data_IF_545822050728
#
_entry.id   IF_545822050728
#
_cell.length_a   1.000
_cell.length_b   1.000
_cell.length_c   1.000
_cell.angle_alpha   90.00
_cell.angle_beta   90.00
_cell.angle_gamma   90.00
#
_symmetry.space_group_name_H-M   'P 1'
#
loop_
_entity.id
_entity.type
_entity.pdbx_description
1 polymer ?
#
# COMPACT_ATOMS: atom_id res chain seq x y z
N UNK A 1 -6.96 25.68 -10.30
CA UNK A 1 -7.92 23.93 -10.13
C UNK A 1 -7.79 23.24 -8.34
N UNK A 2 -8.75 23.15 -8.10
CA UNK A 2 -7.75 22.56 -6.73
C UNK A 2 -8.27 20.93 -7.05
N UNK A 3 -7.32 19.90 -6.62
CA UNK A 3 -7.40 18.48 -6.89
C UNK A 3 -7.14 17.78 -5.67
N UNK A 4 -7.97 16.85 -5.08
CA UNK A 4 -8.00 16.19 -3.87
C UNK A 4 -7.26 14.80 -4.60
N UNK A 5 -5.53 15.11 -3.10
CA UNK A 5 -5.18 13.32 -3.33
C UNK A 5 -5.58 12.47 -2.10
N UNK A 6 -6.03 11.56 -2.82
CA UNK A 6 -6.49 10.45 -1.35
C UNK A 6 -5.19 9.20 -1.44
N UNK A 7 -4.32 9.34 -1.03
CA UNK A 7 -3.09 8.70 -0.35
C UNK A 7 -2.31 8.70 1.22
N UNK A 8 -1.86 8.41 1.41
CA UNK A 8 -0.93 7.64 2.66
C UNK A 8 -0.04 9.05 2.71
N UNK A 9 -0.02 9.64 3.89
CA UNK A 9 0.84 10.65 4.10
C UNK A 9 2.79 9.83 3.86
N UNK A 10 3.33 10.93 3.05
CA UNK A 10 4.92 10.62 2.57
C UNK A 10 5.56 12.10 2.45
N UNK A 11 5.95 12.29 3.47
CA UNK A 11 7.36 13.58 3.56
C UNK A 11 8.00 12.93 3.29
N UNK A 12 8.92 13.95 2.07
CA UNK A 12 10.29 13.20 1.63
C UNK A 12 11.38 14.95 2.79
N UNK A 13 12.49 14.59 2.50
CA UNK A 13 13.42 15.56 3.16
C UNK A 13 13.47 16.98 3.28
N UNK A 14 12.30 17.29 2.02
CA UNK A 14 12.20 19.14 1.59
C UNK A 14 10.83 19.28 2.86
N UNK A 15 9.99 18.41 3.35
CA UNK A 15 9.03 18.63 4.10
C UNK A 15 7.82 18.69 3.54
N UNK A 16 7.72 18.49 2.40
CA UNK A 16 6.51 18.55 1.41
C UNK A 16 5.88 17.58 0.99
N UNK A 17 5.12 16.95 0.50
CA UNK A 17 5.18 15.99 -0.28
C UNK A 17 5.17 16.18 -1.81
N UNK A 18 5.71 15.17 -2.68
CA UNK A 18 6.25 15.35 -3.88
C UNK A 18 5.26 15.53 -4.98
N UNK A 19 4.19 14.88 -4.65
CA UNK A 19 3.11 14.92 -5.80
C UNK A 19 2.54 16.48 -5.56
N UNK A 20 1.87 17.04 -3.94
CA UNK A 20 1.91 18.31 -3.77
C UNK A 20 2.42 19.27 -4.77
N UNK A 21 3.80 19.51 -4.60
CA UNK A 21 5.07 20.01 -5.03
C UNK A 21 4.63 19.59 -6.47
N UNK A 22 4.68 18.76 -7.13
CA UNK A 22 4.68 18.89 -8.43
C UNK A 22 3.72 19.29 -9.07
N UNK A 23 2.06 19.19 -8.54
CA UNK A 23 1.08 19.58 -9.01
C UNK A 23 1.18 21.31 -8.91
N UNK A 24 1.67 22.16 -7.83
CA UNK A 24 2.28 23.34 -7.67
C UNK A 24 2.74 24.14 -8.87
N UNK A 25 3.81 23.34 -9.24
CA UNK A 25 4.67 23.62 -10.30
C UNK A 25 3.43 23.96 -11.87
N UNK A 26 2.35 24.04 -11.61
CA UNK A 26 1.63 23.74 -12.92
C UNK A 26 0.37 24.46 -12.01
N UNK A 27 0.33 25.12 -11.60
CA UNK A 27 -0.22 25.94 -10.60
C UNK A 27 -1.84 25.40 -10.50
N UNK A 28 -1.69 23.99 -10.00
CA UNK A 28 -3.12 23.37 -9.44
C UNK A 28 -2.67 23.63 -7.72
N UNK A 29 -4.12 23.52 -7.72
CA UNK A 29 -3.97 23.47 -5.75
C UNK A 29 -4.13 22.49 -5.33
N UNK A 30 -2.95 21.46 -4.99
CA UNK A 30 -3.27 20.10 -4.39
C UNK A 30 -3.38 19.91 -2.88
N UNK A 31 -4.40 19.13 -2.33
CA UNK A 31 -4.45 18.78 -1.10
C UNK A 31 -4.88 17.36 -1.09
N UNK A 32 -3.86 16.70 0.08
CA UNK A 32 -4.04 15.46 0.67
C UNK A 32 -4.67 14.78 1.78
N UNK A 33 -5.51 14.30 1.67
CA UNK A 33 -5.90 13.31 2.66
C UNK A 33 -5.33 11.97 2.87
N UNK A 34 -5.27 11.86 4.33
CA UNK A 34 -4.36 10.44 4.80
C UNK A 34 -6.08 9.60 4.50
N UNK A 35 -5.47 8.46 3.64
CA UNK A 35 -6.84 7.38 3.83
C UNK A 35 -6.73 5.94 4.05
N UNK A 36 -4.88 5.44 4.63
CA UNK A 36 -4.42 4.34 5.18
C UNK A 36 -4.26 5.11 6.62
N UNK A 37 -4.48 4.16 7.44
CA UNK A 37 -3.73 4.09 9.09
C UNK A 37 -3.52 2.92 9.82
N UNK A 38 -2.50 2.30 10.39
CA UNK A 38 -1.72 1.73 10.84
C UNK A 38 -2.38 0.95 12.34
N UNK A 39 -2.71 -0.25 12.96
CA UNK A 39 -2.15 -0.34 14.08
C UNK A 39 -1.87 -1.12 14.51
N UNK A 40 -0.75 -1.28 15.38
CA UNK A 40 -0.30 -2.26 16.01
C UNK A 40 -1.36 -3.60 16.87
N UNK A 41 -0.69 -5.00 16.87
CA UNK A 41 -1.83 -5.96 17.46
C UNK A 41 -0.54 -6.75 17.84
N UNK A 42 -0.87 -7.76 18.79
CA UNK A 42 0.12 -9.14 19.58
C UNK A 42 1.19 -8.73 20.29
N UNK A 43 1.54 -7.32 20.33
CA UNK A 43 2.42 -6.70 20.94
C UNK A 43 3.55 -7.78 22.37
N UNK A 44 2.29 -7.99 23.55
CA UNK A 44 3.12 -8.80 23.93
C UNK A 44 3.09 -10.15 23.57
N UNK A 45 2.60 -10.68 22.59
CA UNK A 45 3.34 -12.42 22.05
C UNK A 45 4.02 -12.03 21.49
N UNK A 46 4.63 -11.31 20.81
CA UNK A 46 5.29 -10.67 19.92
C UNK A 46 6.76 -10.03 21.00
N UNK A 47 7.03 -9.68 21.99
CA UNK A 47 7.69 -9.23 22.79
C UNK A 47 8.45 -10.56 23.66
N UNK A 48 7.36 -11.53 24.00
CA UNK A 48 7.84 -12.84 24.16
C UNK A 48 8.45 -13.88 23.55
N UNK A 49 8.11 -14.04 22.45
CA UNK A 49 8.98 -14.53 21.10
C UNK A 49 10.42 -13.91 20.89
N UNK A 50 10.26 -12.75 20.80
CA UNK A 50 11.75 -12.06 20.94
C UNK A 50 12.54 -12.11 21.77
N UNK A 51 11.92 -12.89 22.40
CA UNK A 51 12.41 -12.62 24.34
C UNK A 51 13.36 -14.40 24.07
N UNK A 52 12.84 -15.20 23.42
CA UNK A 52 13.59 -16.61 23.38
C UNK A 52 14.13 -16.89 21.75
N UNK A 53 15.50 -16.28 21.69
CA UNK A 53 15.77 -16.52 20.33
C UNK A 53 15.97 -18.03 19.91
N UNK A 54 16.50 -18.61 21.17
CA UNK A 54 16.49 -20.35 21.05
C UNK A 54 15.46 -20.57 20.23
N UNK A 55 14.34 -20.29 20.52
CA UNK A 55 13.41 -21.45 19.79
C UNK A 55 13.16 -20.97 18.30
N UNK A 56 14.21 -19.78 17.48
CA UNK A 56 14.32 -19.54 16.06
C UNK A 56 15.51 -19.95 15.64
N UNK A 57 15.33 -19.72 14.04
CA UNK A 57 16.48 -19.80 13.39
C UNK A 57 16.94 -18.45 12.47
N UNK A 58 15.84 -17.47 13.25
CA UNK A 58 15.99 -16.06 12.01
C UNK A 58 14.98 -15.27 12.51
N UNK A 59 14.95 -14.13 11.88
CA UNK A 59 13.78 -12.93 11.62
C UNK A 59 13.30 -12.80 10.22
N UNK A 60 12.60 -12.31 9.84
CA UNK A 60 11.85 -11.52 8.71
C UNK A 60 11.14 -10.26 8.89
N UNK A 61 11.54 -9.50 8.19
CA UNK A 61 11.21 -8.37 7.92
C UNK A 61 10.98 -7.48 6.77
N UNK A 62 9.53 -7.89 6.27
CA UNK A 62 8.94 -7.52 4.67
C UNK A 62 8.54 -5.71 5.09
N UNK A 63 8.70 -5.34 6.12
CA UNK A 63 7.61 -3.76 6.01
C UNK A 63 8.34 -3.25 7.30
N UNK A 64 8.73 -1.97 7.03
CA UNK A 64 8.85 -0.74 8.45
C UNK A 64 8.34 -1.22 10.07
N UNK A 65 6.91 -1.28 9.62
CA UNK A 65 6.01 -1.25 10.22
C UNK A 65 6.14 -2.62 11.63
N UNK A 66 6.67 -3.87 11.03
CA UNK A 66 6.95 -4.71 11.82
C UNK A 66 8.49 -4.47 12.68
N UNK A 67 9.01 -3.07 11.99
CA UNK A 67 10.59 -3.37 13.06
C UNK A 67 9.94 -1.85 14.01
N UNK A 68 8.91 -1.05 13.59
CA UNK A 68 8.49 -0.07 14.87
C UNK A 68 7.75 -1.13 15.75
N UNK A 69 6.38 -2.19 15.82
CA UNK A 69 6.27 -2.99 16.13
C UNK A 69 7.24 -3.47 17.06
N UNK A 70 8.00 -4.51 16.86
CA UNK A 70 9.29 -4.56 17.77
C UNK A 70 10.21 -3.56 18.50
N UNK A 71 9.92 -2.12 18.01
CA UNK A 71 10.56 -1.12 19.01
C UNK A 71 9.71 -1.01 19.98
N UNK A 72 7.93 -0.72 20.26
CA UNK A 72 7.30 -0.73 20.74
C UNK A 72 7.33 -1.99 22.07
N UNK A 73 7.59 -3.07 21.30
CA UNK A 73 7.94 -4.26 22.29
C UNK A 73 8.60 -4.23 23.06
N UNK A 74 10.14 -3.32 22.54
CA UNK A 74 11.23 -3.42 23.64
C UNK A 74 10.84 -2.32 25.16
N UNK A 75 10.48 -0.96 24.45
CA UNK A 75 10.03 -0.35 24.91
C UNK A 75 9.13 -0.27 26.08
N UNK A 76 7.91 -0.97 25.76
CA UNK A 76 6.33 -0.68 26.63
C UNK A 76 7.16 -2.12 27.77
N UNK A 77 7.70 -3.21 27.89
CA UNK A 77 8.44 -4.14 28.63
C UNK A 77 9.48 -3.90 29.71
N UNK A 78 9.99 -3.05 29.24
CA UNK A 78 11.38 -2.58 30.15
C UNK A 78 12.42 -3.70 29.53
N UNK A 79 11.96 -4.17 28.26
CA UNK A 79 13.05 -5.41 27.83
C UNK A 79 14.30 -4.19 27.10
N UNK A 80 14.41 -3.41 26.62
CA UNK A 80 15.60 -2.87 26.13
C UNK A 80 16.44 -2.62 26.89
N UNK A 81 16.73 -3.04 28.21
CA UNK A 81 18.25 -3.44 29.23
C UNK A 81 18.30 -5.10 28.56
N UNK A 82 17.63 -5.50 28.75
CA UNK A 82 17.78 -7.44 28.53
C UNK A 82 17.94 -7.28 26.71
N UNK A 83 17.64 -6.47 25.82
CA UNK A 83 17.98 -6.53 24.54
C UNK A 83 18.74 -6.34 24.22
N UNK A 84 19.48 -4.96 24.55
CA UNK A 84 20.81 -4.65 24.80
C UNK A 84 22.36 -5.44 25.02
N UNK A 85 21.61 -5.49 26.44
CA UNK A 85 22.76 -7.22 27.11
C UNK A 85 22.63 -8.25 26.90
N UNK A 86 21.70 -8.82 26.03
CA UNK A 86 22.11 -10.42 25.30
C UNK A 86 21.05 -10.54 24.38
N UNK A 87 19.89 -10.29 24.13
CA UNK A 87 18.99 -10.56 23.37
C UNK A 87 19.65 -9.98 21.66
N UNK A 88 19.95 -9.13 21.52
CA UNK A 88 20.58 -8.64 20.32
C UNK A 88 21.85 -9.28 19.65
N UNK A 89 22.54 -9.76 20.45
CA UNK A 89 23.55 -10.74 19.89
C UNK A 89 23.16 -11.82 19.65
N UNK A 90 22.55 -12.27 20.56
CA UNK A 90 21.24 -13.71 20.45
C UNK A 90 21.14 -13.59 19.28
N UNK A 91 20.03 -12.57 18.50
CA UNK A 91 19.50 -12.22 17.48
C UNK A 91 20.48 -12.37 15.76
N UNK A 92 21.88 -11.51 16.58
CA UNK A 92 22.60 -11.01 15.45
C UNK A 92 23.67 -12.63 15.28
N UNK A 93 23.48 -13.90 15.98
CA UNK A 93 23.93 -14.89 15.65
C UNK A 93 23.20 -15.69 15.01
N UNK A 94 22.07 -15.33 14.41
CA UNK A 94 20.91 -15.72 13.82
C UNK A 94 21.04 -15.03 12.17
N UNK A 95 20.47 -15.51 11.45
CA UNK A 95 19.97 -14.50 10.07
C UNK A 95 18.53 -13.99 10.08
N UNK A 96 19.13 -12.60 9.83
CA UNK A 96 17.70 -11.76 9.47
C UNK A 96 17.52 -10.90 8.43
N UNK A 97 16.87 -11.26 7.89
CA UNK A 97 15.83 -11.18 6.71
C UNK A 97 14.92 -10.01 6.39
N UNK A 98 15.73 -9.09 5.77
CA UNK A 98 14.82 -7.51 5.07
C UNK A 98 14.37 -7.54 3.59
N UNK A 99 13.51 -7.13 3.46
CA UNK A 99 12.53 -6.49 2.41
C UNK A 99 12.89 -5.27 2.25
N UNK A 100 14.10 -4.61 1.06
CA UNK A 100 14.30 -3.30 1.26
C UNK A 100 15.10 -1.98 1.85
N UNK A 101 15.39 -1.04 1.61
CA UNK A 101 16.06 -0.13 2.54
C UNK A 101 15.64 0.95 3.66
N UNK A 102 14.38 0.88 3.23
CA UNK A 102 14.11 1.59 4.30
C UNK A 102 13.24 0.59 5.53
N UNK A 103 13.53 -0.65 5.20
CA UNK A 103 13.31 -1.40 6.31
C UNK A 103 14.48 -1.84 7.19
N UNK A 104 15.46 -2.19 6.29
CA UNK A 104 16.77 -2.75 6.58
C UNK A 104 17.44 -1.41 7.59
N UNK A 105 17.10 -0.25 7.06
CA UNK A 105 17.36 1.02 8.30
C UNK A 105 16.95 0.95 9.61
N UNK A 106 15.71 0.49 9.67
CA UNK A 106 14.73 0.76 10.53
C UNK A 106 15.43 -0.60 11.66
N UNK A 107 16.00 -1.55 10.95
CA UNK A 107 16.32 -2.99 11.51
C UNK A 107 17.86 -2.56 12.17
N UNK A 108 18.83 -2.00 11.75
CA UNK A 108 20.09 -1.42 12.16
C UNK A 108 19.72 -0.66 13.20
N UNK A 109 18.53 0.06 13.14
CA UNK A 109 18.39 1.18 14.62
C UNK A 109 17.99 -0.04 15.55
N UNK A 110 17.70 -0.98 15.67
CA UNK A 110 17.61 -2.04 17.41
C UNK A 110 18.73 -2.71 17.32
N UNK A 111 19.92 -2.65 16.14
CA UNK A 111 21.28 -3.19 16.44
C UNK A 111 20.89 -4.73 15.65
N UNK A 112 20.34 -4.87 15.24
CA UNK A 112 20.46 -6.42 14.35
C UNK A 112 21.41 -6.17 12.81
N UNK A 113 22.04 -6.83 12.28
CA UNK A 113 22.82 -6.95 11.32
C UNK A 113 21.95 -7.76 10.33
N UNK A 114 22.02 -7.30 9.11
CA UNK A 114 20.62 -7.49 8.10
C UNK A 114 21.14 -8.05 6.67
N UNK A 115 20.42 -9.35 5.88
CA UNK A 115 20.64 -9.75 4.98
C UNK A 115 19.33 -9.22 4.10
N UNK A 116 19.89 -9.67 2.85
CA UNK A 116 18.47 -9.48 1.52
C UNK A 116 17.96 -8.30 1.35
N UNK A 117 18.22 -7.12 1.97
CA UNK A 117 17.81 -5.75 1.84
C UNK A 117 17.75 -5.30 0.48
N UNK A 118 18.55 -6.31 -1.03
CA UNK A 118 18.88 -5.98 -1.98
C UNK A 118 17.75 -6.71 -2.72
N UNK A 119 17.32 -7.84 -2.13
CA UNK A 119 16.50 -8.62 -3.36
C UNK A 119 15.09 -8.07 -3.33
N UNK A 120 14.77 -6.62 -3.05
CA UNK A 120 13.84 -6.12 -3.23
C UNK A 120 12.33 -6.01 -3.34
N UNK A 121 11.97 -7.45 -2.86
CA UNK A 121 10.56 -7.72 -3.07
C UNK A 121 10.82 -9.06 -1.98
N UNK A 122 9.47 -9.84 -2.20
CA UNK A 122 9.08 -10.82 -1.37
C UNK A 122 9.79 -12.16 -1.85
N UNK A 123 9.09 -12.10 -2.94
CA UNK A 123 9.56 -13.25 -4.07
C UNK A 123 10.82 -13.58 -4.26
N UNK A 124 11.83 -12.96 -4.58
CA UNK A 124 13.42 -12.66 -4.40
C UNK A 124 13.88 -12.51 -3.29
N UNK A 125 13.73 -12.40 -2.07
CA UNK A 125 13.85 -12.70 -0.82
C UNK A 125 13.69 -14.41 -0.57
N UNK A 126 12.49 -15.24 -0.46
CA UNK A 126 12.05 -16.34 -0.83
C UNK A 126 13.09 -16.86 -1.65
N UNK A 127 13.13 -16.61 -2.80
CA UNK A 127 14.25 -17.77 -3.46
C UNK A 127 15.59 -17.50 -2.80
N UNK A 128 16.18 -16.18 -2.24
CA UNK A 128 17.19 -15.90 -1.80
C UNK A 128 17.83 -17.04 0.08
N UNK A 129 16.21 -17.02 0.45
CA UNK A 129 16.45 -17.90 1.71
C UNK A 129 16.46 -19.58 1.60
N UNK A 130 15.66 -19.55 0.13
CA UNK A 130 15.59 -21.35 -0.33
C UNK A 130 17.27 -21.57 -0.73
N UNK A 131 18.12 -20.82 -0.59
CA UNK A 131 19.10 -20.90 -1.54
C UNK A 131 20.13 -20.86 -0.85
N UNK A 132 19.99 -20.59 0.39
CA UNK A 132 20.93 -21.28 1.57
C UNK A 132 20.57 -22.37 2.66
N UNK A 133 21.53 -22.84 3.29
CA UNK A 133 21.00 -23.74 4.40
C UNK A 133 20.27 -23.23 5.29
N UNK A 134 18.89 -23.92 5.44
CA UNK A 134 17.91 -23.31 6.45
C UNK A 134 18.59 -24.35 7.90
N UNK A 135 18.17 -23.67 8.93
CA UNK A 135 17.99 -23.64 10.23
C UNK A 135 17.03 -25.00 10.76
N UNK A 136 17.30 -26.08 11.50
CA UNK A 136 16.49 -26.62 11.63
C UNK A 136 15.24 -25.85 12.88
N UNK A 137 15.07 -24.82 13.48
CA UNK A 137 14.46 -23.86 13.71
C UNK A 137 13.73 -23.40 12.84
N UNK A 138 12.32 -22.80 13.23
CA UNK A 138 11.14 -21.98 12.62
C UNK A 138 11.73 -20.11 12.51
N UNK A 139 11.48 -19.57 11.27
CA UNK A 139 12.36 -18.51 11.21
C UNK A 139 10.51 -17.50 11.62
N UNK A 140 11.00 -16.57 12.49
CA UNK A 140 10.42 -15.46 13.23
C UNK A 140 10.04 -14.55 12.31
N UNK A 141 8.69 -14.75 11.60
CA UNK A 141 8.01 -13.32 10.54
C UNK A 141 6.85 -12.42 11.26
N UNK A 142 7.54 -11.31 11.81
CA UNK A 142 6.16 -10.40 12.50
C UNK A 142 5.72 -9.58 10.80
N UNK A 143 4.26 -9.91 10.85
CA UNK A 143 3.86 -9.00 9.16
C UNK A 143 2.25 -8.35 9.28
N UNK A 144 1.97 -8.16 8.76
CA UNK A 144 0.37 -7.26 8.51
C UNK A 144 -0.55 -8.09 8.28
N UNK A 145 -1.75 -7.77 8.34
CA UNK A 145 -3.20 -8.26 8.47
C UNK A 145 -3.25 -8.92 6.98
N UNK A 146 -2.68 -7.84 6.25
CA UNK A 146 -2.68 -7.99 4.50
C UNK A 146 -1.83 -9.06 4.08
N UNK A 147 -1.27 -9.78 4.70
CA UNK A 147 -0.11 -10.90 3.90
C UNK A 147 -0.13 -11.50 2.55
N UNK A 148 0.19 -11.15 1.98
CA UNK A 148 0.30 -11.66 0.98
C UNK A 148 0.86 -12.94 0.67
N UNK A 149 0.20 -14.45 0.78
CA UNK A 149 0.75 -15.57 1.40
C UNK A 149 2.07 -15.84 0.26
N UNK A 150 2.96 -15.08 -0.35
CA UNK A 150 4.43 -15.37 -1.28
C UNK A 150 5.09 -15.82 -0.21
N UNK A 151 5.78 -15.32 0.44
CA UNK A 151 6.66 -15.60 1.30
C UNK A 151 6.17 -16.88 2.11
N UNK A 152 5.33 -16.66 3.11
CA UNK A 152 4.71 -18.14 3.79
C UNK A 152 4.72 -19.11 2.87
N UNK A 153 3.83 -19.27 1.36
CA UNK A 153 3.90 -20.41 0.60
C UNK A 153 5.50 -21.06 0.42
N UNK A 154 5.74 -19.92 -0.48
CA UNK A 154 7.39 -20.65 -0.69
C UNK A 154 7.74 -20.95 -0.11
N UNK A 155 8.58 -20.62 1.13
CA UNK A 155 9.28 -20.90 2.65
C UNK A 155 8.51 -22.84 2.35
N UNK A 156 7.32 -23.02 2.91
CA UNK A 156 7.00 -23.94 3.11
C UNK A 156 7.04 -25.32 1.58
N UNK A 157 6.94 -24.78 0.45
CA UNK A 157 6.96 -25.50 -0.46
C UNK A 157 8.61 -25.75 -0.50
N UNK A 158 9.54 -25.38 0.34
CA UNK A 158 10.98 -25.27 -0.06
C UNK A 158 11.01 -26.64 1.70
N UNK A 159 10.36 -26.98 2.39
CA UNK A 159 10.71 -27.33 3.89
C UNK A 159 11.01 -26.50 4.67
N UNK A 160 10.82 -25.67 4.74
CA UNK A 160 11.33 -24.49 5.68
C UNK A 160 10.87 -23.95 6.65
N UNK A 161 11.17 -24.64 7.78
CA UNK A 161 9.70 -23.98 8.74
C UNK A 161 9.63 -22.33 9.17
N UNK A 162 8.76 -21.93 9.03
CA UNK A 162 8.61 -19.92 9.87
C UNK A 162 7.12 -19.70 10.50
N UNK A 163 7.60 -19.47 11.50
CA UNK A 163 6.10 -18.71 12.43
C UNK A 163 5.97 -17.57 11.96
N UNK A 164 4.52 -16.85 11.55
CA UNK A 164 4.17 -15.76 11.16
C UNK A 164 3.29 -15.30 12.55
N UNK A 165 3.50 -13.95 12.84
CA UNK A 165 2.68 -13.44 13.90
C UNK A 165 2.16 -11.95 13.22
N UNK A 166 1.01 -11.77 13.41
CA UNK A 166 0.68 -10.53 12.75
C UNK A 166 0.62 -9.42 13.92
N UNK A 167 1.48 -8.46 13.68
CA UNK A 167 1.97 -7.54 14.32
C UNK A 167 1.42 -6.18 14.19
N UNK A 168 0.95 -5.55 13.28
CA UNK A 168 -0.15 -4.76 13.06
C UNK A 168 -0.94 -5.06 11.62
N UNK A 169 -2.04 -4.30 11.57
CA UNK A 169 -2.94 -4.00 10.59
C UNK A 169 -2.81 -2.86 9.79
N UNK A 170 -3.59 -2.81 8.68
CA UNK A 170 -4.05 -1.97 7.91
C UNK A 170 -5.54 -1.30 7.59
N UNK A 171 -5.98 -0.46 8.45
CA UNK A 171 -7.05 0.18 8.57
C UNK A 171 -7.31 1.23 8.13
N UNK A 172 -8.82 1.74 7.54
CA UNK A 172 -9.29 3.11 6.94
C UNK A 172 -8.69 4.03 8.00
N UNK A 173 -7.77 5.25 7.99
CA UNK A 173 -7.89 6.36 8.50
C UNK A 173 -9.01 7.21 9.10
N UNK A 174 -8.69 7.27 10.35
CA UNK A 174 -10.05 7.62 10.97
C UNK A 174 -10.44 8.83 11.23
N UNK A 175 -10.01 9.85 10.68
CA UNK A 175 -9.84 11.11 10.13
C UNK A 175 -10.30 11.44 8.73
N UNK A 176 -10.68 10.23 7.83
CA UNK A 176 -11.14 10.56 6.47
C UNK A 176 -12.81 11.75 6.69
N UNK A 177 -13.66 10.72 6.95
CA UNK A 177 -14.93 11.57 6.98
C UNK A 177 -14.86 13.47 7.29
N UNK A 178 -14.34 13.10 8.55
CA UNK A 178 -13.88 14.92 9.15
C UNK A 178 -12.83 16.03 8.22
N UNK A 179 -12.10 14.95 7.69
CA UNK A 179 -10.83 15.95 6.98
C UNK A 179 -11.82 16.12 5.76
N UNK A 180 -12.40 15.15 4.61
CA UNK A 180 -13.01 15.22 3.45
C UNK A 180 -14.34 16.61 4.16
N UNK A 181 -14.99 16.20 4.77
CA UNK A 181 -15.94 17.45 5.35
C UNK A 181 -15.46 18.75 5.83
N UNK A 182 -14.25 19.01 6.26
CA UNK A 182 -13.34 20.27 6.25
C UNK A 182 -12.71 20.72 5.49
N UNK A 183 -12.53 20.01 3.74
CA UNK A 183 -11.81 20.42 2.58
C UNK A 183 -13.46 20.72 2.11
N UNK A 184 -14.37 19.88 1.93
CA UNK A 184 -15.77 20.51 0.79
C UNK A 184 -16.33 21.72 1.54
N UNK A 185 -16.49 21.77 2.99
CA UNK A 185 -16.59 23.71 3.60
C UNK A 185 -16.12 24.39 3.20
N UNK A 186 -14.41 24.19 3.14
CA UNK A 186 -13.53 25.45 3.27
C UNK A 186 -13.18 25.64 1.46
N UNK A 187 -13.29 24.20 0.65
CA UNK A 187 -12.51 24.58 -0.62
C UNK A 187 -13.82 24.32 -1.51
N UNK A 188 -14.94 23.56 -1.38
CA UNK A 188 -15.94 23.53 -2.33
C UNK A 188 -15.80 21.74 -3.22
N UNK A 189 -16.31 21.58 -3.52
CA UNK A 189 -16.42 20.20 -4.31
C UNK A 189 -14.89 20.36 -5.60
N UNK A 190 -14.29 19.60 -5.57
CA UNK A 190 -13.04 19.54 -6.00
C UNK A 190 -13.20 19.38 -7.36
N UNK A 191 -12.08 20.08 -8.47
CA UNK A 191 -12.41 19.70 -9.64
C UNK A 191 -11.48 18.50 -10.21
N UNK A 192 -10.89 17.75 -9.42
CA UNK A 192 -10.08 16.35 -9.46
C UNK A 192 -10.36 15.52 -8.59
N UNK A 193 -10.32 14.17 -8.30
CA UNK A 193 -9.32 13.69 -7.11
C UNK A 193 -8.73 12.25 -7.76
N UNK A 194 -7.90 12.26 -7.10
CA UNK A 194 -6.78 11.15 -7.53
C UNK A 194 -6.50 10.16 -5.99
N UNK A 195 -6.84 8.81 -6.40
CA UNK A 195 -7.15 7.40 -5.64
C UNK A 195 -5.55 6.80 -5.67
N UNK A 196 -4.94 5.99 -5.08
CA UNK A 196 -3.37 5.64 -4.44
C UNK A 196 -3.51 4.23 -4.70
N UNK A 197 -4.69 3.63 -4.45
CA UNK A 197 -5.23 2.29 -4.02
C UNK A 197 -6.15 1.98 -4.16
N UNK A 198 -6.99 0.93 -4.05
CA UNK A 198 -7.96 0.46 -4.36
C UNK A 198 -8.51 0.50 -3.07
N UNK A 199 -8.00 0.27 -1.57
CA UNK A 199 -8.30 0.36 -0.17
C UNK A 199 -8.57 1.84 0.01
N UNK A 200 -7.87 2.61 -0.49
CA UNK A 200 -7.96 4.41 -0.88
C UNK A 200 -9.44 4.94 -0.77
N UNK A 201 -10.00 4.12 -2.30
CA UNK A 201 -11.08 4.52 -2.88
C UNK A 201 -12.13 4.02 -1.97
N UNK A 202 -12.00 2.61 -1.36
CA UNK A 202 -13.38 1.67 -0.91
C UNK A 202 -13.60 2.93 0.45
N UNK A 203 -12.66 3.25 0.74
CA UNK A 203 -12.72 3.83 2.01
C UNK A 203 -13.41 5.63 2.56
N UNK A 204 -12.74 5.58 1.15
CA UNK A 204 -13.48 7.55 1.22
C UNK A 204 -14.47 7.65 0.03
N UNK A 205 -14.92 6.69 -0.85
CA UNK A 205 -16.36 6.69 -1.96
C UNK A 205 -17.46 7.14 -1.92
N UNK A 206 -17.67 6.32 -0.47
CA UNK A 206 -18.96 6.50 0.03
C UNK A 206 -19.03 8.05 0.68
N UNK A 207 -18.24 8.60 1.52
CA UNK A 207 -18.32 10.08 2.01
C UNK A 207 -17.86 11.23 0.80
N UNK A 208 -17.69 10.58 -0.55
CA UNK A 208 -16.93 11.70 -1.44
C UNK A 208 -18.32 11.67 -2.36
N UNK A 209 -19.45 11.11 -2.17
CA UNK A 209 -20.55 10.60 -3.07
C UNK A 209 -21.64 11.33 -2.06
N UNK A 210 -21.60 11.73 -0.79
CA UNK A 210 -22.70 12.28 0.24
C UNK A 210 -22.30 13.18 0.28
N UNK A 211 -20.98 13.82 -0.09
CA UNK A 211 -20.51 15.58 -0.31
C UNK A 211 -20.64 16.44 -1.46
N UNK A 212 -20.46 15.37 -2.26
CA UNK A 212 -20.16 15.88 -3.75
C UNK A 212 -21.88 15.91 -4.06
N UNK A 213 -22.82 15.09 -4.29
CA UNK A 213 -24.47 14.74 -4.47
C UNK A 213 -24.30 15.10 -6.14
N UNK A 214 -25.10 15.77 -6.65
CA UNK A 214 -25.23 15.69 -8.04
C UNK A 214 -23.91 15.97 -8.61
N UNK A 215 -23.12 17.10 -8.22
CA UNK A 215 -22.13 17.68 -8.84
C UNK A 215 -21.00 16.27 -8.59
N UNK A 216 -20.98 15.23 -8.55
CA UNK A 216 -20.21 14.14 -8.63
C UNK A 216 -19.55 13.94 -10.01
N UNK A 217 -20.54 14.09 -10.92
CA UNK A 217 -20.04 13.85 -12.52
C UNK A 217 -19.16 15.02 -13.08
N UNK A 218 -18.66 16.14 -12.40
CA UNK A 218 -18.01 17.25 -12.69
C UNK A 218 -16.63 17.15 -12.02
N UNK A 219 -16.21 15.71 -11.05
CA UNK A 219 -14.93 15.48 -10.34
C UNK A 219 -14.17 14.52 -11.25
N UNK A 220 -13.20 15.07 -11.98
CA UNK A 220 -12.08 14.19 -12.90
C UNK A 220 -11.97 13.08 -11.86
N UNK A 221 -12.43 11.74 -11.94
CA UNK A 221 -11.63 11.10 -11.60
C UNK A 221 -10.03 10.12 -11.71
N UNK A 222 -9.53 10.10 -10.92
CA UNK A 222 -7.62 9.43 -11.67
C UNK A 222 -7.39 8.56 -10.50
N UNK A 223 -6.27 7.97 -11.14
CA UNK A 223 -6.48 6.61 -10.08
C UNK A 223 -4.43 6.32 -10.48
N UNK A 224 -4.17 6.20 -9.73
CA UNK A 224 -1.91 5.88 -9.53
C UNK A 224 -2.10 4.17 -9.80
N UNK A 225 -1.36 4.04 -10.75
CA UNK A 225 -1.69 2.55 -11.56
C UNK A 225 -0.08 1.72 -9.73
N UNK A 226 -0.51 0.69 -9.28
CA UNK A 226 0.44 0.28 -8.46
C UNK A 226 1.50 -0.30 -9.70
N UNK A 227 2.78 0.17 -10.11
CA UNK A 227 4.15 -0.25 -10.33
C UNK A 227 4.46 -1.69 -9.81
N UNK A 228 3.26 -2.98 -9.66
CA UNK A 228 4.07 -4.15 -9.80
C UNK A 228 3.64 -5.00 -10.94
N UNK A 229 3.85 -4.60 -12.10
CA UNK A 229 3.97 -5.51 -13.63
C UNK A 229 5.05 -6.58 -13.66
N UNK A 230 4.94 -7.36 -12.66
CA UNK A 230 5.57 -8.80 -13.12
C UNK A 230 5.65 -9.13 -14.86
N UNK A 231 6.47 -9.09 -15.71
CA UNK A 231 6.33 -9.48 -16.98
C UNK A 231 6.07 -11.22 -16.44
N UNK A 232 4.57 -11.62 -16.34
CA UNK A 232 4.33 -13.30 -16.89
C UNK A 232 3.80 -13.01 -18.25
N UNK A 233 4.19 -13.59 -19.08
CA UNK A 233 3.53 -14.10 -20.33
C UNK A 233 3.22 -15.52 -20.02
N UNK A 234 1.55 -15.60 -20.28
CA UNK A 234 1.02 -16.80 -20.66
C UNK A 234 0.50 -17.77 -19.12
N UNK A 235 -0.90 -17.45 -19.44
CA UNK A 235 -1.56 -18.50 -18.14
C UNK A 235 -2.74 -18.25 -17.66
N UNK A 236 -4.18 -18.18 -18.48
CA UNK A 236 -5.17 -18.19 -18.20
C UNK A 236 -5.62 -18.56 -16.57
N UNK A 237 -5.92 -18.07 -15.77
CA UNK A 237 -6.86 -18.46 -14.84
C UNK A 237 -7.72 -17.44 -13.87
N UNK A 238 -8.99 -17.47 -14.23
CA UNK A 238 -10.44 -16.31 -14.09
C UNK A 238 -10.08 -16.04 -12.19
N UNK A 239 -10.46 -14.90 -12.15
CA UNK A 239 -10.88 -14.21 -10.79
C UNK A 239 -11.48 -13.07 -10.99
N UNK A 240 -12.84 -12.84 -10.96
CA UNK A 240 -13.89 -11.44 -11.05
C UNK A 240 -13.44 -10.52 -11.13
N UNK A 241 -13.27 -9.49 -12.58
CA UNK A 241 -12.87 -8.24 -12.76
C UNK A 241 -14.15 -8.04 -14.27
N UNK A 242 -14.77 -8.06 -13.82
CA UNK A 242 -15.96 -8.41 -15.03
C UNK A 242 -16.70 -6.93 -15.05
N UNK A 243 -16.08 -6.12 -15.41
CA UNK A 243 -16.92 -4.51 -15.98
C UNK A 243 -16.39 -3.50 -16.56
N UNK A 244 -15.23 -3.72 -16.93
CA UNK A 244 -14.59 -2.96 -17.55
C UNK A 244 -13.63 -3.33 -18.70
N UNK A 245 -14.47 -3.20 -19.87
CA UNK A 245 -14.09 -3.53 -21.33
C UNK A 245 -13.00 -2.22 -21.79
N UNK A 246 -11.93 -2.48 -22.40
CA UNK A 246 -10.67 -1.68 -23.31
C UNK A 246 -11.87 -1.32 -24.36
N UNK A 247 -11.66 -0.37 -25.01
CA UNK A 247 -12.02 0.70 -26.13
C UNK A 247 -10.68 1.65 -26.09
N UNK A 248 -10.16 1.94 -27.06
CA UNK A 248 -9.05 2.87 -27.71
C UNK A 248 -9.98 3.78 -27.65
N UNK A 249 -9.25 5.24 -27.50
CA UNK A 249 -10.10 6.74 -27.48
C UNK A 249 -9.58 7.02 -29.73
N UNK A 250 -11.28 7.22 -29.88
CA UNK A 250 -11.18 8.28 -31.22
C UNK A 250 -11.49 9.66 -31.05
N UNK A 251 -10.98 10.45 -31.67
CA UNK A 251 -10.42 11.55 -31.64
C UNK A 251 -11.36 13.06 -31.27
N UNK A 252 -11.12 13.85 -30.69
CA UNK A 252 -11.54 15.14 -30.75
C UNK A 252 -12.42 15.51 -29.15
N UNK A 253 -11.28 16.94 -28.91
CA UNK A 253 -12.17 17.91 -28.11
C UNK A 253 -12.29 17.54 -26.49
N UNK A 254 -10.84 17.19 -25.75
CA UNK A 254 -11.23 17.48 -24.18
C UNK A 254 -9.24 16.96 -23.87
N UNK A 255 -8.43 17.52 -24.66
CA UNK A 255 -7.09 17.11 -24.47
C UNK A 255 -6.19 17.54 -23.33
N UNK A 256 -6.40 18.93 -22.80
CA UNK A 256 -5.66 19.83 -21.95
C UNK A 256 -5.94 19.40 -20.54
N UNK A 257 -6.52 18.57 -19.96
CA UNK A 257 -6.68 18.40 -18.33
C UNK A 257 -5.75 17.02 -18.02
N UNK A 258 -6.05 15.95 -19.77
CA UNK A 258 -5.65 14.73 -19.17
C UNK A 258 -4.08 14.60 -19.45
N UNK A 259 -3.68 15.40 -20.25
CA UNK A 259 -2.11 15.19 -20.63
C UNK A 259 -1.08 15.99 -19.71
N UNK A 260 -1.57 16.84 -18.47
CA UNK A 260 -0.85 17.34 -17.12
C UNK A 260 -0.64 16.15 -16.15
N UNK A 261 -1.43 15.98 -16.18
CA UNK A 261 -1.45 14.59 -15.00
C UNK A 261 -0.05 13.09 -15.90
N UNK A 262 -0.97 13.25 -17.34
CA UNK A 262 1.04 12.14 -17.88
C UNK A 262 2.34 13.15 -17.81
N UNK A 263 2.45 14.07 -17.72
CA UNK A 263 3.81 15.03 -17.78
C UNK A 263 4.47 14.45 -16.04
N UNK A 264 3.62 15.15 -15.30
CA UNK A 264 3.90 15.11 -13.61
C UNK A 264 4.16 13.66 -12.91
N UNK A 265 3.61 12.49 -13.92
CA UNK A 265 3.72 10.98 -14.04
C UNK A 265 5.35 10.42 -14.37
N UNK A 266 5.65 11.05 -15.52
CA UNK A 266 6.73 11.04 -16.16
C UNK A 266 7.78 11.59 -15.97
N UNK A 267 7.54 12.42 -15.34
CA UNK A 267 8.76 13.26 -14.30
C UNK A 267 9.71 12.55 -13.22
N UNK A 268 8.53 11.75 -12.08
CA UNK A 268 8.40 10.96 -11.33
C UNK A 268 9.38 9.60 -11.79
N UNK A 269 9.23 9.32 -12.40
CA UNK A 269 9.48 8.24 -13.24
C UNK A 269 8.57 6.77 -12.85
N UNK A 270 7.28 7.16 -12.89
CA UNK A 270 5.98 6.36 -12.40
C UNK A 270 5.14 6.55 -13.75
N UNK A 271 4.99 5.41 -14.59
CA UNK A 271 4.35 5.16 -16.03
C UNK A 271 2.50 4.46 -15.39
N UNK A 272 2.14 5.74 -15.44
CA UNK A 272 0.66 6.12 -14.91
C UNK A 272 -0.12 5.57 -16.58
N UNK A 273 -0.77 4.35 -16.05
CA UNK A 273 -1.80 4.10 -17.70
C UNK A 273 -3.07 4.43 -16.63
N UNK A 274 -4.06 5.04 -17.58
CA UNK A 274 -5.37 5.24 -17.60
C UNK A 274 -6.36 4.30 -17.89
N UNK A 275 -7.26 4.20 -17.39
CA UNK A 275 -9.11 3.89 -17.58
C UNK A 275 -9.62 4.54 -17.24
N UNK A 276 -10.66 4.95 -18.10
CA UNK A 276 -11.43 5.46 -18.61
C UNK A 276 -12.96 5.12 -17.62
N UNK A 277 -14.15 5.77 -17.47
CA UNK A 277 -15.33 5.42 -17.10
C UNK A 277 -16.03 5.18 -18.29
N UNK A 278 -16.80 4.57 -18.29
CA UNK A 278 -18.03 4.40 -19.09
C UNK A 278 -19.45 4.98 -19.15
N UNK A 279 -19.61 5.66 -19.30
CA UNK A 279 -20.80 6.40 -19.22
C UNK A 279 -22.23 5.47 -18.80
N UNK A 280 -22.86 4.91 -17.65
CA UNK A 280 -23.93 4.49 -17.26
C UNK A 280 -24.77 4.53 -18.64
N UNK A 281 -24.71 3.05 -19.11
CA UNK A 281 -26.39 3.06 -20.67
C UNK A 281 -27.24 3.60 -19.96
N UNK A 282 -28.58 4.34 -20.32
CA UNK A 282 -29.70 4.30 -19.97
C UNK A 282 -30.34 3.21 -20.37
N UNK A 283 -31.26 2.18 -19.74
CA UNK A 283 -32.24 1.57 -19.62
C UNK A 283 -33.03 2.27 -20.39
N UNK A 284 -33.25 1.05 -21.82
CA UNK A 284 -34.75 1.36 -22.90
C UNK A 284 -35.63 1.34 -22.35
N UNK A 285 -36.96 1.62 -22.39
CA UNK A 285 -38.07 1.81 -22.25
C UNK A 285 -38.86 0.46 -23.12
N UNK A 286 -39.32 -0.14 -23.60
CA UNK A 286 -40.11 -0.88 -24.54
C UNK A 286 -41.24 -0.01 -25.08
N UNK A 287 -41.22 -0.20 -26.35
CA UNK A 287 -42.40 0.47 -26.94
C UNK A 287 -43.73 0.63 -26.93
N UNK A 288 -44.61 1.42 -27.04
CA UNK A 288 -46.05 1.33 -27.07
C UNK A 288 -46.62 0.81 -28.65
N UNK A 289 -47.55 -0.47 -28.56
CA UNK A 289 -47.98 -1.13 -29.44
C UNK A 289 -48.74 -0.22 -29.60
N UNK A 290 -48.91 0.52 -31.17
CA UNK A 290 -50.11 0.87 -31.78
C UNK A 290 -51.02 -0.38 -31.97
N UNK A 291 -52.55 0.22 -31.83
CA UNK A 291 -53.19 -1.01 -32.15
C UNK A 291 -54.49 0.06 -32.87
N UNK A 292 -54.34 -0.45 -34.49
CA UNK A 292 -55.45 -0.37 -35.39
C UNK A 292 -55.93 -1.20 -35.69
N UNK A 293 -57.36 -1.14 -35.89
CA UNK A 293 -58.34 -1.74 -36.30
C UNK A 293 -58.87 -3.02 -35.14
#
# INVERSE_FOLDING_TARGET
MKVLLLKDAKEDDCGQDPYIRELGLYGLEATLIPVLSFEFLSLPSFSEKLSHPEDYGGLIFTSPRAVEAAQLCLEKNNKTEVWERSLKEKWNAKSVYVVGNATASLVSKIGLDTEGETCGNAEKLAEYICSRESSALPLLFPCGNLKREILPKALKDKGIAMESVTVYQTIPHPGIQGNLNSYYSQQGVPASITFFSPSGLTYSLKHIQELSGDNIDQIKQAAAALSSVVNTSGGSSSNSLNGWETEAPRTGQRRLSVNLLLAAGQELGLGLRWFLPTPFSRVPCPPRSLRTL
#
